data_IF_223209565344
#
_entry.id   IF_223209565344
#
_cell.length_a   1.000
_cell.length_b   1.000
_cell.length_c   1.000
_cell.angle_alpha   90.00
_cell.angle_beta   90.00
_cell.angle_gamma   90.00
#
_symmetry.space_group_name_H-M   'P 1'
#
loop_
_entity.id
_entity.type
_entity.pdbx_description
1 polymer ?
#
# COMPACT_ATOMS: atom_id res chain seq x y z
N UNK A 1 2.34 39.85 -3.67
CA UNK A 1 2.08 38.70 -2.97
C UNK A 1 1.45 39.26 -1.62
N UNK A 2 0.13 38.48 -1.73
CA UNK A 2 -0.88 38.99 -0.61
C UNK A 2 -0.63 37.78 0.30
N UNK A 3 -0.50 37.89 1.51
CA UNK A 3 -1.37 36.56 2.87
C UNK A 3 -2.05 35.62 1.93
N UNK A 4 -3.37 35.90 1.19
CA UNK A 4 -3.90 34.88 0.46
C UNK A 4 -3.65 33.78 -0.35
N UNK A 5 -1.90 34.53 -1.09
CA UNK A 5 -1.58 33.83 -2.33
C UNK A 5 -0.67 32.63 -1.40
N UNK A 6 -0.24 33.23 -0.17
CA UNK A 6 0.50 32.13 0.25
C UNK A 6 0.16 31.00 1.34
N UNK A 7 -1.30 31.24 1.48
CA UNK A 7 -1.95 30.14 2.17
C UNK A 7 -2.50 28.99 0.81
N UNK A 8 -3.03 29.55 -0.16
CA UNK A 8 -2.58 28.85 -1.40
C UNK A 8 -1.95 27.92 -1.66
N UNK A 9 -0.77 28.58 -1.92
CA UNK A 9 0.55 27.73 -2.28
C UNK A 9 1.12 26.65 -1.18
N UNK A 10 0.60 27.22 -0.11
CA UNK A 10 0.88 26.37 1.15
C UNK A 10 0.08 24.72 0.43
N UNK A 11 -1.57 25.12 0.94
CA UNK A 11 -2.53 24.19 0.68
C UNK A 11 -2.10 23.27 -0.62
N UNK A 12 -1.84 24.03 -1.42
CA UNK A 12 -1.48 22.97 -2.50
C UNK A 12 -0.62 22.34 -2.25
N UNK A 13 0.43 22.64 -2.18
CA UNK A 13 2.07 21.67 -1.29
C UNK A 13 1.53 20.56 -0.44
N UNK A 14 0.86 21.40 0.43
CA UNK A 14 0.06 19.93 1.77
C UNK A 14 -0.23 18.94 0.97
N UNK A 15 -1.30 18.99 0.12
CA UNK A 15 -2.63 18.57 -0.71
C UNK A 15 -1.61 17.07 -1.24
N UNK A 16 -0.92 18.23 -2.47
CA UNK A 16 0.65 17.30 -3.25
C UNK A 16 1.58 16.42 -2.50
N UNK A 17 1.78 16.90 -1.15
CA UNK A 17 2.73 16.03 -0.34
C UNK A 17 2.12 14.91 0.00
N UNK A 18 1.11 15.52 0.80
CA UNK A 18 -0.16 14.37 0.93
C UNK A 18 -0.80 12.99 0.21
N UNK A 19 -1.38 13.44 -1.14
CA UNK A 19 -1.48 12.81 -1.75
C UNK A 19 -0.49 11.76 -2.51
N UNK A 20 0.81 12.05 -2.79
CA UNK A 20 1.69 11.46 -2.97
C UNK A 20 2.28 10.67 -2.13
N UNK A 21 2.14 11.03 -0.47
CA UNK A 21 2.46 9.76 0.46
C UNK A 21 1.47 8.74 0.42
N UNK A 22 0.22 9.24 0.97
CA UNK A 22 -0.86 8.05 0.43
C UNK A 22 -0.83 7.11 -1.26
N UNK A 23 -0.57 7.79 -2.02
CA UNK A 23 -0.36 6.85 -3.25
C UNK A 23 0.98 5.83 -3.26
N UNK A 24 2.25 6.44 -2.50
CA UNK A 24 3.30 5.27 -2.75
C UNK A 24 2.50 4.42 -1.09
N UNK A 25 2.17 5.04 -0.50
CA UNK A 25 1.86 3.49 0.37
C UNK A 25 0.81 2.72 0.03
N UNK A 26 0.16 2.85 -0.72
CA UNK A 26 -1.08 2.41 -1.12
C UNK A 26 -0.15 1.34 -2.70
N UNK A 27 0.19 2.07 -3.46
CA UNK A 27 1.15 0.86 -4.42
C UNK A 27 2.07 0.17 -3.71
N UNK A 28 2.83 0.58 -2.73
CA UNK A 28 3.92 -0.91 -1.84
C UNK A 28 2.63 -2.13 -1.24
N UNK A 29 1.38 -1.52 -0.73
CA UNK A 29 0.22 -2.59 0.00
C UNK A 29 -0.01 -3.44 -1.50
N UNK A 30 -0.83 -2.93 -2.62
CA UNK A 30 -1.50 -3.54 -3.76
C UNK A 30 0.01 -4.57 -4.21
N UNK A 31 1.24 -4.11 -3.81
CA UNK A 31 2.10 -4.19 -4.72
C UNK A 31 2.63 -6.02 -4.02
N UNK A 32 2.50 -5.45 -2.49
CA UNK A 32 2.84 -6.78 -1.46
C UNK A 32 1.98 -7.69 -1.79
N UNK A 33 0.60 -7.22 -1.64
CA UNK A 33 -0.86 -8.37 -1.73
C UNK A 33 -0.66 -9.28 -3.46
N UNK A 34 -0.40 -8.83 -4.27
CA UNK A 34 0.13 -9.23 -5.49
C UNK A 34 0.77 -10.61 -5.61
N UNK A 35 1.70 -9.89 -4.98
CA UNK A 35 2.87 -10.77 -4.80
C UNK A 35 2.45 -12.30 -3.50
N UNK A 36 2.21 -11.43 -2.56
CA UNK A 36 1.84 -12.85 -1.84
C UNK A 36 0.76 -13.66 -2.49
N UNK A 37 -0.24 -13.30 -3.30
CA UNK A 37 -1.31 -14.27 -4.36
C UNK A 37 -0.55 -14.89 -5.10
N UNK A 38 0.30 -14.33 -6.04
CA UNK A 38 0.99 -15.36 -6.65
C UNK A 38 1.85 -16.31 -6.25
N UNK A 39 2.80 -16.27 -4.76
CA UNK A 39 3.05 -16.78 -4.00
C UNK A 39 2.10 -18.30 -3.60
N UNK A 40 1.26 -17.68 -3.06
CA UNK A 40 0.23 -18.54 -2.54
C UNK A 40 -0.52 -19.41 -3.95
N UNK A 41 -0.30 -19.36 -5.13
CA UNK A 41 -0.55 -19.80 -6.18
C UNK A 41 0.46 -21.11 -6.30
N UNK A 42 1.66 -20.80 -5.86
CA UNK A 42 2.86 -21.21 -6.08
C UNK A 42 3.15 -22.47 -5.17
N UNK A 43 2.39 -22.07 -4.22
CA UNK A 43 2.35 -23.23 -2.67
C UNK A 43 3.03 -22.90 -1.58
N UNK A 44 3.59 -21.76 -1.85
CA UNK A 44 4.79 -21.03 -0.92
C UNK A 44 3.81 -21.39 0.42
N UNK A 45 4.87 -21.73 1.36
CA UNK A 45 3.96 -21.16 3.34
C UNK A 45 4.05 -19.93 3.04
N UNK A 46 2.99 -19.70 3.99
CA UNK A 46 2.51 -18.38 4.78
C UNK A 46 3.66 -17.54 5.57
N UNK A 47 4.33 -18.50 6.62
CA UNK A 47 6.04 -17.90 6.97
C UNK A 47 6.72 -16.97 6.55
N UNK A 48 7.01 -18.39 4.77
CA UNK A 48 7.53 -17.44 3.57
C UNK A 48 6.96 -16.63 3.14
N UNK A 49 5.75 -16.39 2.87
CA UNK A 49 5.65 -14.95 2.28
C UNK A 49 5.31 -14.11 3.13
N UNK A 50 4.83 -14.25 4.42
CA UNK A 50 4.95 -13.14 5.62
C UNK A 50 6.44 -12.40 5.25
N UNK A 51 7.32 -13.16 5.96
CA UNK A 51 8.69 -12.83 5.60
C UNK A 51 9.19 -11.84 4.43
N UNK A 52 8.28 -12.20 3.36
CA UNK A 52 9.06 -11.53 2.25
C UNK A 52 7.96 -10.50 1.54
N UNK A 53 7.06 -10.60 1.80
CA UNK A 53 5.99 -9.35 1.51
C UNK A 53 5.75 -8.58 2.70
N UNK A 54 6.21 -8.69 3.74
CA UNK A 54 5.86 -7.85 4.65
C UNK A 54 4.58 -8.04 5.77
N UNK A 55 3.59 -8.80 4.70
CA UNK A 55 2.47 -8.89 5.42
C UNK A 55 2.21 -9.93 6.45
N UNK A 56 1.33 -9.56 7.61
CA UNK A 56 0.55 -10.30 8.54
C UNK A 56 0.20 -11.66 8.01
N UNK A 57 0.33 -12.82 9.14
CA UNK A 57 -0.06 -14.20 8.44
C UNK A 57 -1.93 -13.76 8.40
N UNK A 58 -2.36 -12.77 8.92
CA UNK A 58 -3.68 -12.72 9.05
C UNK A 58 -4.14 -11.67 7.73
N UNK A 59 -2.80 -10.62 6.99
CA UNK A 59 -3.34 -10.62 5.92
C UNK A 59 -3.19 -11.48 4.73
N UNK A 60 -2.23 -12.09 4.56
CA UNK A 60 -2.09 -13.14 3.81
C UNK A 60 -3.54 -14.36 3.82
N UNK A 61 -4.09 -14.83 4.96
CA UNK A 61 -4.84 -15.67 5.08
C UNK A 61 -6.28 -15.05 4.46
N UNK A 62 -6.31 -13.75 4.66
CA UNK A 62 -7.41 -12.79 3.78
C UNK A 62 -7.36 -13.34 2.57
N UNK A 63 -6.57 -12.39 1.78
CA UNK A 63 -5.67 -13.04 0.61
C UNK A 63 -6.10 -14.12 -0.23
N UNK A 64 -6.65 -15.06 0.45
CA UNK A 64 -6.71 -16.44 0.09
C UNK A 64 -8.36 -17.06 -0.17
N UNK A 65 -9.28 -16.11 1.18
CA UNK A 65 -10.33 -16.03 1.06
C UNK A 65 -11.24 -15.43 0.26
N UNK A 66 -10.61 -14.42 -0.77
CA UNK A 66 -11.11 -13.43 -1.98
C UNK A 66 -11.42 -14.39 -2.97
N UNK A 67 -11.36 -15.64 -3.31
CA UNK A 67 -11.70 -16.26 -3.95
C UNK A 67 -13.27 -16.88 -4.23
N UNK A 68 -14.09 -15.78 -3.93
CA UNK A 68 -15.61 -16.19 -4.21
C UNK A 68 -16.15 -15.41 -5.26
#
# INVERSE_FOLDING_TARGET
MTAATRLIQQGEQLGLKKGRQEGRQEGERIKATKIAQEMLSEGFDMVKISRITGLSEREIKNLSTDKV
#
